data_IF_017401341306
#
_entry.id   IF_017401341306
#
_cell.length_a   1.000
_cell.length_b   1.000
_cell.length_c   1.000
_cell.angle_alpha   90.00
_cell.angle_beta   90.00
_cell.angle_gamma   90.00
#
_symmetry.space_group_name_H-M   'P 1'
#
loop_
_entity.id
_entity.type
_entity.pdbx_description
1 polymer ?
#
# COMPACT_ATOMS: atom_id res chain seq x y z
N UNK A 1 -5.12 0.06 11.33
CA UNK A 1 -4.04 0.78 10.39
C UNK A 1 -4.21 0.10 8.73
N UNK A 2 -4.27 1.06 7.97
CA UNK A 2 -3.81 0.17 6.63
C UNK A 2 -2.70 0.55 6.03
N UNK A 3 -2.13 0.11 5.07
CA UNK A 3 -1.24 0.38 4.49
C UNK A 3 -1.41 -0.33 3.20
N UNK A 4 -1.04 1.08 1.99
CA UNK A 4 -1.48 0.58 0.81
C UNK A 4 -0.55 0.47 -0.21
N UNK A 5 0.13 -1.07 -1.35
CA UNK A 5 1.18 -0.66 -1.94
C UNK A 5 0.49 -0.82 -3.30
N UNK A 6 1.22 0.31 -4.37
CA UNK A 6 1.22 -0.24 -5.78
C UNK A 6 2.36 -0.34 -6.25
N UNK A 7 2.46 -1.75 -6.46
CA UNK A 7 3.96 -2.35 -7.04
C UNK A 7 3.84 -2.73 -8.47
N UNK A 8 5.14 -2.71 -9.38
CA UNK A 8 4.85 -2.70 -10.20
C UNK A 8 5.79 -2.07 -11.44
N UNK A 9 5.56 -1.79 -12.73
CA UNK A 9 6.41 -0.63 -13.17
C UNK A 9 5.73 0.79 -12.72
N UNK A 10 5.30 1.12 -11.38
CA UNK A 10 4.62 2.27 -11.03
C UNK A 10 4.73 3.88 -11.42
N UNK A 11 6.36 3.86 -11.62
CA UNK A 11 6.69 5.14 -11.68
C UNK A 11 6.19 6.03 -12.73
N UNK A 12 5.98 5.07 -14.31
CA UNK A 12 5.66 6.03 -15.34
C UNK A 12 3.66 6.63 -15.39
N UNK A 13 3.63 5.54 -14.12
CA UNK A 13 2.06 6.38 -13.04
C UNK A 13 1.76 7.44 -12.09
N UNK A 14 2.74 8.03 -12.19
CA UNK A 14 2.91 8.59 -10.51
C UNK A 14 2.24 9.71 -10.64
N UNK A 15 1.91 10.42 -11.64
CA UNK A 15 0.59 11.57 -11.29
C UNK A 15 -0.56 11.04 -11.36
N UNK A 16 -0.75 9.84 -12.32
CA UNK A 16 -2.36 9.00 -11.92
C UNK A 16 -2.79 8.54 -10.03
N UNK A 17 -1.42 7.89 -9.57
CA UNK A 17 -1.19 7.18 -8.39
C UNK A 17 -2.02 8.75 -7.48
N UNK A 18 -0.92 9.09 -7.45
CA UNK A 18 -1.15 10.97 -6.35
C UNK A 18 -2.73 11.25 -6.62
N UNK A 19 -3.43 11.24 -8.01
CA UNK A 19 -5.32 11.41 -8.08
C UNK A 19 -5.74 10.26 -7.29
N UNK A 20 -5.44 9.79 -6.98
CA UNK A 20 -5.91 8.44 -5.71
C UNK A 20 -5.94 9.05 -4.30
N UNK A 21 -6.75 9.67 -4.16
CA UNK A 21 -6.67 10.23 -2.80
C UNK A 21 -8.27 10.19 -2.34
N UNK A 22 -8.32 9.81 -0.81
CA UNK A 22 -9.06 10.12 -0.10
C UNK A 22 -10.31 11.20 -0.11
N UNK A 23 -11.29 11.82 -0.28
CA UNK A 23 -11.98 13.00 -0.29
C UNK A 23 -12.39 13.23 1.29
N UNK A 24 -12.58 12.11 2.01
CA UNK A 24 -13.04 12.57 3.86
C UNK A 24 -12.52 14.03 4.04
N UNK A 25 -13.04 14.59 4.40
CA UNK A 25 -12.65 16.08 5.24
C UNK A 25 -11.75 15.21 6.59
N UNK A 26 -10.56 15.91 6.58
CA UNK A 26 -9.47 15.36 7.29
C UNK A 26 -8.33 14.30 6.87
N UNK A 27 -8.64 13.80 6.15
CA UNK A 27 -7.21 13.38 5.26
C UNK A 27 -6.21 14.02 5.07
N UNK A 28 -4.96 13.73 5.51
CA UNK A 28 -3.89 14.85 4.98
C UNK A 28 -2.50 13.87 4.66
N UNK A 29 -2.57 12.18 4.46
CA UNK A 29 -1.66 11.84 4.08
C UNK A 29 -1.85 11.73 2.62
N UNK A 30 -0.68 11.56 1.77
CA UNK A 30 -0.62 11.30 0.56
C UNK A 30 0.54 9.79 -0.10
N UNK A 31 0.20 9.67 -0.88
CA UNK A 31 1.54 8.46 -1.48
C UNK A 31 2.88 9.04 -1.47
N UNK A 32 3.75 7.76 -1.23
CA UNK A 32 4.96 7.85 -0.92
C UNK A 32 5.51 7.41 -1.56
N UNK A 33 6.92 7.56 -2.24
CA UNK A 33 7.61 6.35 -3.43
C UNK A 33 8.27 5.53 -1.84
N UNK A 34 8.11 4.63 -2.21
CA UNK A 34 8.94 3.29 -1.38
C UNK A 34 9.96 3.01 -2.40
N UNK A 35 11.33 3.77 -2.09
CA UNK A 35 12.38 3.30 -3.01
C UNK A 35 12.87 1.41 -2.87
N UNK A 36 13.08 1.21 -1.82
CA UNK A 36 13.39 0.03 -1.33
C UNK A 36 12.46 -1.21 -2.57
N UNK A 37 11.42 -1.23 -2.19
CA UNK A 37 10.12 -1.48 -3.25
C UNK A 37 10.00 -0.71 -4.55
N UNK A 38 10.55 0.03 -4.92
CA UNK A 38 10.38 1.19 -5.94
C UNK A 38 8.53 1.04 -6.48
N UNK A 39 7.88 1.35 -5.26
CA UNK A 39 6.27 0.99 -5.04
C UNK A 39 5.79 2.12 -4.89
N UNK A 40 4.41 2.43 -4.76
CA UNK A 40 3.86 3.81 -3.91
C UNK A 40 2.82 3.42 -2.44
N UNK A 41 3.36 3.61 -1.77
CA UNK A 41 2.52 3.24 -0.42
C UNK A 41 1.78 4.53 -0.17
N UNK A 42 0.49 4.31 0.58
CA UNK A 42 -0.55 4.91 1.43
C UNK A 42 -0.46 4.06 2.88
N UNK A 43 -0.29 5.13 3.38
CA UNK A 43 -1.09 4.69 5.34
C UNK A 43 -2.20 5.36 5.10
N UNK A 44 -2.95 4.54 5.55
CA UNK A 44 -4.61 4.77 6.15
C UNK A 44 -5.39 4.38 7.07
N UNK A 45 -5.77 5.57 7.88
CA UNK A 45 -6.36 4.88 9.38
C UNK A 45 -7.67 4.21 8.86
N UNK A 46 -7.67 3.33 10.25
CA UNK A 46 -9.09 2.75 10.00
C UNK A 46 -10.25 3.50 9.90
N UNK A 47 -10.04 4.57 10.18
CA UNK A 47 -11.82 5.88 9.93
C UNK A 47 -11.87 5.86 8.84
N UNK A 48 -10.53 6.30 7.89
CA UNK A 48 -10.95 6.25 6.58
C UNK A 48 -10.80 5.76 5.88
N UNK A 49 -10.46 4.29 6.07
CA UNK A 49 -10.79 2.97 4.86
C UNK A 49 -11.91 2.80 4.26
N UNK A 50 -12.55 2.89 3.49
CA UNK A 50 -13.85 2.47 2.84
C UNK A 50 -13.68 1.82 1.80
N UNK A 51 -14.85 0.84 1.77
CA UNK A 51 -14.47 -0.17 0.71
C UNK A 51 -14.83 0.50 -0.91
N UNK A 52 -14.68 2.23 -0.85
CA UNK A 52 -15.11 2.86 -2.57
C UNK A 52 -14.14 2.83 -2.84
N UNK A 53 -13.09 3.78 -1.59
CA UNK A 53 -11.57 4.07 -1.96
C UNK A 53 -10.76 2.43 -2.14
N UNK A 54 -10.98 1.58 -1.45
CA UNK A 54 -9.93 0.08 -1.82
C UNK A 54 -10.39 -0.30 -3.35
N UNK A 55 -11.94 0.02 -3.47
CA UNK A 55 -12.23 -1.04 -4.99
C UNK A 55 -11.79 0.32 -6.08
N UNK A 56 -11.75 1.95 -5.67
CA UNK A 56 -11.02 2.34 -6.89
C UNK A 56 -9.85 2.42 -7.00
N UNK A 57 -8.79 1.70 -5.63
CA UNK A 57 -7.51 1.45 -6.04
C UNK A 57 -6.87 0.18 -6.45
N UNK A 58 -8.26 -0.51 -6.40
CA UNK A 58 -8.05 -2.16 -6.90
C UNK A 58 -8.45 -1.81 -8.51
N UNK A 59 -9.19 -0.80 -8.81
CA UNK A 59 -9.47 -0.84 -10.07
C UNK A 59 -8.96 0.05 -10.75
N UNK A 60 -8.02 0.62 -10.54
CA UNK A 60 -6.55 1.21 -10.98
C UNK A 60 -5.73 0.57 -10.64
N UNK A 61 -5.24 -0.57 -10.07
CA UNK A 61 -4.34 -1.64 -10.50
C UNK A 61 -4.60 -2.42 -11.47
N UNK A 62 -6.01 -2.58 -11.69
CA UNK A 62 -6.69 -3.97 -12.68
C UNK A 62 -6.31 -3.30 -13.70
N UNK A 63 -6.91 -2.11 -14.46
CA UNK A 63 -6.50 -1.44 -15.33
C UNK A 63 -5.10 -1.05 -15.95
N UNK A 64 -4.18 -0.76 -15.10
CA UNK A 64 -3.16 -0.95 -15.59
C UNK A 64 -1.68 -1.74 -15.09
N UNK A 65 -2.57 -2.95 -15.11
CA UNK A 65 -1.47 -4.27 -14.75
C UNK A 65 -0.50 -4.60 -13.90
N UNK A 66 -1.18 -3.45 -12.63
CA UNK A 66 -0.21 -3.31 -11.57
C UNK A 66 -0.57 -4.18 -10.58
N UNK A 67 0.52 -4.51 -9.40
CA UNK A 67 -0.02 -5.06 -8.11
C UNK A 67 -0.69 -4.65 -7.04
N UNK A 68 -1.71 -4.80 -6.63
CA UNK A 68 -2.02 -4.29 -5.10
C UNK A 68 -1.83 -5.10 -4.01
N UNK A 69 -0.82 -4.49 -2.97
CA UNK A 69 -0.72 -5.39 -1.58
C UNK A 69 -1.07 -4.33 -0.73
N UNK A 70 -2.12 -4.56 0.28
CA UNK A 70 -2.89 -4.20 1.79
C UNK A 70 -1.82 -5.03 2.69
N UNK A 71 -1.32 -4.66 4.13
CA UNK A 71 -1.31 -4.24 5.23
C UNK A 71 -2.46 -4.12 6.42
N UNK A 72 -2.55 -5.10 7.08
CA UNK A 72 -4.06 -4.60 7.90
C UNK A 72 -3.57 -4.63 9.25
N UNK A 73 -3.56 -3.51 9.88
CA UNK A 73 -3.01 -2.76 11.51
C UNK A 73 -2.17 -4.03 11.57
N UNK A 74 -1.10 -3.25 10.96
CA UNK A 74 0.89 -3.79 10.79
C UNK A 74 1.25 -3.83 12.40
N UNK A 75 1.44 -4.46 13.15
CA UNK A 75 1.99 -4.61 13.87
C UNK A 75 3.56 -4.36 13.99
N UNK A 76 3.98 -3.31 14.92
CA UNK A 76 5.47 -3.50 14.81
C UNK A 76 6.29 -4.43 14.68
N UNK A 77 6.83 -5.03 13.63
CA UNK A 77 7.63 -5.73 13.12
C UNK A 77 9.06 -5.74 13.37
N UNK A 78 9.81 -6.67 14.00
CA UNK A 78 11.57 -6.31 14.47
C UNK A 78 12.36 -5.98 12.82
N UNK A 79 11.53 -6.59 11.65
CA UNK A 79 12.62 -6.33 10.51
C UNK A 79 11.91 -5.12 9.14
N UNK A 80 11.87 -4.59 8.68
CA UNK A 80 11.58 -3.12 8.08
C UNK A 80 11.71 -3.46 6.58
N UNK A 81 11.19 -3.00 5.38
CA UNK A 81 11.39 -3.46 3.98
C UNK A 81 13.04 -4.18 3.30
N UNK A 82 13.49 -2.83 4.06
CA UNK A 82 15.43 -3.26 3.78
C UNK A 82 15.81 -4.26 3.86
N UNK A 83 15.24 -5.03 4.86
CA UNK A 83 15.85 -6.23 5.28
C UNK A 83 15.33 -7.59 4.52
N UNK A 84 14.44 -7.19 3.78
CA UNK A 84 14.09 -8.04 2.40
C UNK A 84 14.58 -7.80 0.91
N UNK A 85 15.25 -8.87 0.19
CA UNK A 85 15.75 -9.03 -1.33
C UNK A 85 14.29 -8.73 -1.83
N UNK A 86 13.22 -8.82 -1.77
CA UNK A 86 11.74 -9.16 -2.67
C UNK A 86 10.85 -8.45 -1.67
N UNK A 87 10.17 -7.61 -2.47
CA UNK A 87 8.31 -6.99 -1.64
C UNK A 87 8.15 -8.72 -1.33
N UNK A 88 7.94 -9.26 -1.85
CA UNK A 88 7.24 -10.91 -1.98
C UNK A 88 7.60 -11.48 -0.60
N UNK A 89 9.04 -11.34 -0.02
CA UNK A 89 9.39 -12.11 0.86
C UNK A 89 8.63 -11.44 2.13
N UNK A 90 9.20 -9.65 1.52
CA UNK A 90 8.33 -8.88 2.64
C UNK A 90 7.27 -9.23 3.36
N UNK A 91 5.89 -9.54 2.11
CA UNK A 91 4.52 -9.61 2.27
C UNK A 91 4.31 -10.37 3.16
N UNK A 92 4.79 -11.64 2.58
CA UNK A 92 5.33 -13.07 3.24
C UNK A 92 5.27 -13.04 4.76
N UNK A 93 6.50 -12.93 5.04
CA UNK A 93 7.04 -12.32 6.28
C UNK A 93 5.87 -11.56 7.39
N UNK A 94 5.59 -10.46 7.01
CA UNK A 94 4.52 -9.21 7.04
C UNK A 94 2.98 -10.17 7.53
N UNK A 95 2.45 -10.42 6.13
CA UNK A 95 1.58 -11.30 6.50
C UNK A 95 1.77 -12.61 7.58
N UNK A 96 2.48 -13.47 7.99
CA UNK A 96 2.45 -14.89 8.64
C UNK A 96 2.90 -14.07 10.37
N UNK A 97 3.49 -13.11 10.36
CA UNK A 97 3.36 -12.34 11.62
C UNK A 97 2.08 -11.87 12.03
N UNK A 98 1.15 -11.07 11.30
CA UNK A 98 0.13 -10.63 11.29
C UNK A 98 -1.33 -11.50 11.46
N UNK A 99 -0.98 -12.95 11.00
CA UNK A 99 -2.12 -13.78 11.04
C UNK A 99 -1.95 -14.82 11.91
N UNK A 100 -0.50 -15.44 12.79
CA UNK A 100 -0.46 -16.09 13.75
C UNK A 100 -1.07 -16.03 14.87
N UNK A 101 -2.94 -15.49 14.72
CA UNK A 101 -3.62 -15.60 16.41
C UNK A 101 -5.21 -15.53 15.53
#
# INVERSE_FOLDING_TARGET
>A
MFIYYILGNTYIYKEEIKKLKLTNKGFKKWWKYNKDFKSWELEVSNVFNTKKFEDSVRAFCKEYTLELKRLENPRGVTKSSKDFYTPEVFFEYFHGENSML
#
